data_IF_873925189402
#
_entry.id   IF_873925189402
#
_cell.length_a   1.000
_cell.length_b   1.000
_cell.length_c   1.000
_cell.angle_alpha   90.00
_cell.angle_beta   90.00
_cell.angle_gamma   90.00
#
_symmetry.space_group_name_H-M   'P 1'
#
loop_
_entity.id
_entity.type
_entity.pdbx_description
1 polymer ?
#
# COMPACT_ATOMS: atom_id res chain seq x y z
N UNK A 1 -8.23 18.82 -16.20
CA UNK A 1 -7.65 17.78 -16.56
C UNK A 1 -8.27 15.92 -16.37
N UNK A 2 -8.35 15.07 -17.19
CA UNK A 2 -8.93 13.92 -16.75
C UNK A 2 -7.77 13.16 -16.17
N UNK A 3 -8.41 12.27 -14.83
CA UNK A 3 -7.40 12.01 -14.37
C UNK A 3 -6.69 11.05 -14.97
N UNK A 4 -5.47 10.41 -14.19
CA UNK A 4 -4.43 9.32 -15.15
C UNK A 4 -4.81 7.93 -14.30
N UNK A 5 -4.61 6.65 -14.88
CA UNK A 5 -5.03 5.62 -14.59
C UNK A 5 -4.63 5.20 -13.47
N UNK A 6 -3.58 5.19 -12.97
CA UNK A 6 -3.05 4.56 -11.84
C UNK A 6 -2.27 5.53 -10.80
N UNK A 7 -2.52 5.48 -9.42
CA UNK A 7 -1.42 5.94 -8.61
C UNK A 7 -1.34 5.08 -7.85
N UNK A 8 0.41 4.79 -7.56
CA UNK A 8 1.05 3.84 -7.19
C UNK A 8 1.76 4.92 -5.67
N UNK A 9 1.09 4.25 -4.50
CA UNK A 9 1.08 4.71 -2.62
C UNK A 9 2.32 3.76 -1.94
N UNK A 10 3.48 4.51 -1.97
CA UNK A 10 4.33 3.29 -1.46
C UNK A 10 4.82 4.31 0.37
N UNK A 11 4.56 4.09 1.30
CA UNK A 11 5.20 4.55 2.81
C UNK A 11 6.02 3.71 2.62
N UNK A 12 7.70 4.68 3.44
CA UNK A 12 8.62 4.83 3.33
C UNK A 12 9.21 5.41 4.46
N UNK A 13 10.14 4.59 5.21
CA UNK A 13 10.66 4.26 6.57
C UNK A 13 11.87 4.21 6.86
N UNK A 14 12.84 5.21 6.71
CA UNK A 14 14.45 4.73 6.85
C UNK A 14 15.03 4.47 8.64
N UNK A 15 14.48 2.79 8.68
CA UNK A 15 15.26 2.48 10.09
C UNK A 15 15.72 2.27 9.55
N UNK A 16 17.14 1.86 8.72
CA UNK A 16 18.41 1.07 8.80
C UNK A 16 18.73 1.30 7.36
N UNK A 17 20.44 0.72 6.79
CA UNK A 17 20.65 1.21 6.08
C UNK A 17 20.11 -0.17 4.66
N UNK A 18 19.82 -1.00 5.48
CA UNK A 18 19.00 -2.24 4.80
C UNK A 18 17.85 -2.02 3.81
N UNK A 19 17.59 -1.27 4.67
CA UNK A 19 15.70 -0.77 4.55
C UNK A 19 15.67 0.21 3.37
N UNK A 20 16.68 1.47 3.13
CA UNK A 20 17.16 1.75 1.89
C UNK A 20 17.92 0.81 0.88
N UNK A 21 18.74 -0.07 0.62
CA UNK A 21 19.07 -1.04 0.08
C UNK A 21 17.60 -1.76 -0.68
N UNK A 22 17.16 -2.18 0.44
CA UNK A 22 15.87 -2.58 -0.37
C UNK A 22 14.59 -2.23 -1.09
N UNK A 23 14.63 -0.70 -0.52
CA UNK A 23 13.75 0.08 -1.13
C UNK A 23 14.46 0.55 -2.24
N UNK A 24 15.86 0.45 -2.65
CA UNK A 24 16.70 0.77 -4.04
C UNK A 24 16.31 -0.30 -4.84
N UNK A 25 16.19 -1.45 -4.58
CA UNK A 25 16.04 -2.90 -5.78
C UNK A 25 14.43 -2.88 -6.04
N UNK A 26 13.69 -2.24 -5.02
CA UNK A 26 12.12 -1.76 -5.18
C UNK A 26 11.65 -0.94 -6.29
N UNK A 27 12.52 0.37 -6.32
CA UNK A 27 12.22 1.35 -7.23
C UNK A 27 13.58 0.84 -8.54
N UNK A 28 14.53 0.23 -8.64
CA UNK A 28 15.04 -0.38 -9.93
C UNK A 28 13.89 -1.24 -10.75
N UNK A 29 13.34 -1.86 -10.03
CA UNK A 29 12.10 -2.83 -10.83
C UNK A 29 10.70 -1.36 -10.71
N UNK A 30 10.18 -1.03 -10.39
CA UNK A 30 8.80 -0.24 -10.69
C UNK A 30 9.44 1.33 -11.46
N UNK A 31 10.24 2.15 -11.52
CA UNK A 31 10.70 3.04 -12.03
C UNK A 31 10.81 3.00 -13.84
N UNK A 32 11.64 1.75 -14.16
CA UNK A 32 11.71 1.35 -15.89
C UNK A 32 10.02 1.31 -16.34
N UNK A 33 8.55 0.60 -15.41
CA UNK A 33 8.02 0.72 -15.98
C UNK A 33 6.80 1.85 -15.58
N UNK A 34 7.28 3.07 -15.28
CA UNK A 34 6.85 3.81 -14.78
C UNK A 34 6.15 4.57 -16.18
N UNK A 35 4.91 5.18 -16.65
CA UNK A 35 4.33 5.89 -17.66
C UNK A 35 3.73 7.32 -17.27
N UNK A 36 3.53 8.28 -18.52
CA UNK A 36 2.71 9.61 -18.17
C UNK A 36 1.35 8.92 -18.12
N UNK A 37 0.68 8.33 -17.68
CA UNK A 37 -0.50 7.98 -17.26
C UNK A 37 -0.44 7.22 -15.79
N UNK A 38 0.42 7.33 -14.95
CA UNK A 38 1.05 6.68 -13.53
C UNK A 38 1.42 7.91 -13.09
N UNK A 39 0.76 7.68 -11.42
CA UNK A 39 1.60 8.83 -10.86
C UNK A 39 2.38 7.46 -9.69
N UNK A 40 3.52 7.82 -9.34
CA UNK A 40 4.30 7.45 -7.88
C UNK A 40 4.32 8.31 -6.90
N UNK A 41 4.02 7.93 -5.57
CA UNK A 41 3.90 8.50 -4.83
C UNK A 41 4.32 8.01 -3.67
N UNK A 42 5.73 8.68 -3.01
CA UNK A 42 6.44 7.95 -2.08
C UNK A 42 5.90 8.94 -0.97
N UNK A 43 5.68 8.34 0.39
CA UNK A 43 5.44 9.01 1.63
C UNK A 43 7.01 8.70 2.70
N UNK A 44 8.30 9.56 2.57
CA UNK A 44 8.74 9.44 3.50
C UNK A 44 8.94 10.10 4.79
N UNK A 45 8.67 9.32 6.02
CA UNK A 45 7.98 8.82 7.66
C UNK A 45 9.44 9.13 8.45
N UNK A 46 10.09 10.24 8.59
CA UNK A 46 11.07 10.36 9.80
C UNK A 46 12.08 10.85 9.14
N UNK A 47 13.11 10.29 8.59
CA UNK A 47 14.46 10.34 8.61
C UNK A 47 14.21 10.42 6.93
N UNK A 48 15.35 11.60 6.51
CA UNK A 48 15.07 12.05 5.01
C UNK A 48 16.69 11.11 4.56
N UNK A 49 15.86 10.78 3.64
CA UNK A 49 16.90 9.57 2.42
C UNK A 49 17.64 10.79 1.16
N UNK A 50 18.61 11.55 1.41
CA UNK A 50 19.24 11.95 0.19
C UNK A 50 19.35 10.94 -1.43
N UNK A 51 19.35 10.15 -0.79
CA UNK A 51 19.08 9.16 -2.28
C UNK A 51 17.92 9.09 -2.98
N UNK A 52 16.97 9.03 -2.08
CA UNK A 52 15.52 9.43 -2.79
C UNK A 52 15.11 10.34 -3.37
N UNK A 53 15.67 11.72 -2.44
CA UNK A 53 15.34 12.68 -3.13
C UNK A 53 16.41 13.15 -4.61
N UNK A 54 17.15 12.87 -4.78
CA UNK A 54 18.03 12.64 -5.57
C UNK A 54 17.75 11.86 -6.77
N UNK A 55 16.85 10.37 -6.58
CA UNK A 55 16.38 9.65 -7.43
C UNK A 55 15.20 10.16 -8.11
N UNK A 56 14.38 11.01 -7.20
CA UNK A 56 13.49 11.76 -7.42
C UNK A 56 13.01 12.44 -8.28
N UNK A 57 14.19 13.50 -8.17
CA UNK A 57 14.35 14.21 -9.27
C UNK A 57 14.53 14.31 -10.64
N UNK A 58 13.47 15.01 -11.35
CA UNK A 58 13.58 15.09 -12.80
C UNK A 58 12.54 14.31 -13.24
N UNK A 59 12.21 13.62 -12.17
CA UNK A 59 11.31 11.76 -12.77
C UNK A 59 9.83 12.43 -12.25
N UNK A 60 8.67 11.57 -12.66
CA UNK A 60 7.42 11.91 -12.65
C UNK A 60 6.92 10.92 -11.22
N UNK A 61 7.73 11.51 -10.24
CA UNK A 61 7.96 11.11 -8.76
C UNK A 61 7.54 12.03 -7.77
N UNK A 62 6.55 11.77 -7.00
CA UNK A 62 6.66 12.91 -6.09
C UNK A 62 6.83 12.36 -4.70
N UNK A 63 7.26 12.66 -4.07
CA UNK A 63 7.92 12.94 -2.46
C UNK A 63 7.19 13.67 -1.79
N UNK A 64 6.39 12.93 -0.12
CA UNK A 64 5.88 13.53 0.77
C UNK A 64 6.54 13.81 1.86
N UNK A 65 7.38 14.45 2.52
CA UNK A 65 8.30 14.02 3.53
C UNK A 65 7.36 14.83 4.71
N UNK A 66 7.69 13.91 5.70
CA UNK A 66 7.39 14.18 6.96
C UNK A 66 8.40 14.03 8.17
N UNK A 67 9.10 15.04 8.31
CA UNK A 67 10.31 15.12 9.83
C UNK A 67 10.12 13.85 10.88
N UNK A 68 8.60 13.55 11.45
CA UNK A 68 8.58 12.83 12.45
C UNK A 68 7.89 11.61 11.99
N UNK A 69 8.08 10.38 12.26
CA UNK A 69 7.74 9.36 11.74
C UNK A 69 6.21 9.01 12.71
N UNK A 70 5.32 8.86 11.90
CA UNK A 70 3.72 9.45 12.04
C UNK A 70 3.22 7.99 11.86
N UNK A 71 4.04 6.62 11.31
CA UNK A 71 3.44 5.46 10.98
C UNK A 71 2.85 5.38 9.91
N UNK A 72 2.61 4.38 9.39
CA UNK A 72 2.05 3.55 8.10
C UNK A 72 0.91 4.06 7.72
N UNK A 73 0.02 4.03 8.52
CA UNK A 73 -1.83 4.38 8.77
C UNK A 73 -1.60 5.95 8.12
N UNK A 74 -0.53 6.74 8.75
CA UNK A 74 -0.98 8.38 8.45
C UNK A 74 -0.27 8.49 6.89
N UNK A 75 0.77 7.93 6.44
CA UNK A 75 1.62 7.95 5.46
C UNK A 75 0.25 7.36 4.38
N UNK A 76 -0.37 6.48 4.39
CA UNK A 76 -1.18 5.79 3.55
C UNK A 76 -2.16 6.71 3.60
N UNK A 77 -2.47 7.15 4.49
CA UNK A 77 -3.53 8.41 4.28
C UNK A 77 -3.72 9.65 3.69
N UNK A 78 -2.41 9.98 3.83
CA UNK A 78 -1.24 11.21 3.29
C UNK A 78 -1.19 10.90 1.76
N UNK A 79 -1.10 10.00 1.54
CA UNK A 79 -0.94 9.63 -0.21
C UNK A 79 -2.35 9.34 -0.73
N UNK A 80 -3.38 8.63 -0.50
CA UNK A 80 -4.33 8.85 -1.04
C UNK A 80 -5.22 10.07 -0.65
N UNK A 81 -4.71 11.13 0.21
CA UNK A 81 -5.44 12.51 -0.10
C UNK A 81 -4.62 13.42 -1.08
N UNK A 82 -3.43 13.11 -1.31
CA UNK A 82 -2.90 13.25 -2.24
C UNK A 82 -3.37 13.41 -3.65
N UNK A 83 -3.70 11.63 -3.74
CA UNK A 83 -3.83 10.83 -5.54
C UNK A 83 -5.57 10.60 -5.55
N UNK A 84 -6.37 10.68 -4.51
CA UNK A 84 -7.79 10.40 -5.03
C UNK A 84 -8.20 11.28 -6.12
N UNK A 85 -7.81 12.32 -6.07
CA UNK A 85 -8.71 13.01 -7.31
C UNK A 85 -7.80 13.35 -8.53
N UNK A 86 -6.37 12.35 -8.99
CA UNK A 86 -5.56 12.80 -9.71
C UNK A 86 -5.49 11.85 -10.30
N UNK A 87 -6.09 10.02 -10.22
CA UNK A 87 -6.29 9.03 -10.32
C UNK A 87 -7.44 8.49 -10.35
N UNK A 88 -7.31 7.64 -11.28
CA UNK A 88 -8.63 6.21 -11.18
C UNK A 88 -8.51 5.25 -10.34
N UNK A 89 -7.36 4.82 -9.87
CA UNK A 89 -6.75 3.64 -8.93
C UNK A 89 -5.79 3.97 -8.48
N UNK A 90 -6.14 3.29 -7.11
CA UNK A 90 -4.39 3.58 -5.91
C UNK A 90 -4.40 2.30 -5.85
N UNK A 91 -2.87 1.73 -6.24
CA UNK A 91 -2.75 0.69 -5.64
C UNK A 91 -1.60 0.46 -4.24
N UNK A 92 -1.42 -0.44 -3.18
CA UNK A 92 0.06 0.19 -2.36
C UNK A 92 0.58 -0.81 -2.42
N UNK A 93 1.92 -0.53 -2.39
CA UNK A 93 3.13 -1.40 -2.37
C UNK A 93 4.37 -0.87 -1.26
N UNK A 94 4.53 -1.97 -0.12
CA UNK A 94 5.20 -1.84 0.56
C UNK A 94 7.01 -1.61 0.56
N UNK A 95 7.37 -0.54 1.09
CA UNK A 95 8.64 -0.14 0.76
C UNK A 95 9.88 -1.17 0.70
N UNK A 96 9.46 -2.63 1.91
CA UNK A 96 10.44 -3.95 1.61
C UNK A 96 10.45 -5.01 1.25
N UNK A 97 8.96 -4.69 0.04
CA UNK A 97 8.95 -5.72 -0.30
C UNK A 97 9.17 -5.90 -2.01
N UNK A 98 8.74 -6.90 -2.83
CA UNK A 98 9.52 -7.37 -4.08
C UNK A 98 7.79 -7.54 -4.73
N UNK A 99 8.35 -6.94 -6.20
CA UNK A 99 7.47 -7.04 -7.24
C UNK A 99 8.38 -7.77 -8.62
N UNK A 100 7.34 -8.61 -9.45
CA UNK A 100 7.52 -9.35 -10.97
C UNK A 100 8.25 -7.79 -11.72
N UNK A 101 8.78 -8.02 -12.38
CA UNK A 101 9.48 -6.87 -13.67
C UNK A 101 8.75 -6.70 -14.36
N UNK A 102 7.28 -6.91 -14.35
CA UNK A 102 6.39 -6.39 -15.28
C UNK A 102 4.95 -6.10 -14.53
N UNK A 103 5.24 -5.73 -13.05
CA UNK A 103 3.87 -5.61 -12.16
C UNK A 103 3.40 -4.27 -12.86
N UNK A 104 4.14 -3.09 -12.63
CA UNK A 104 3.02 -2.20 -13.16
C UNK A 104 2.22 -1.91 -14.29
N UNK A 105 3.30 -2.43 -15.16
CA UNK A 105 2.73 -2.31 -16.52
C UNK A 105 1.58 -3.16 -16.67
N UNK A 106 1.43 -4.60 -15.90
CA UNK A 106 0.35 -5.28 -15.94
C UNK A 106 -1.22 -5.08 -15.21
N UNK A 107 -0.84 -4.44 -13.72
CA UNK A 107 -1.83 -3.30 -12.89
C UNK A 107 -2.21 -2.62 -13.71
N UNK A 108 -1.38 -1.33 -14.34
CA UNK A 108 -1.86 -0.49 -15.41
C UNK A 108 -2.96 -1.38 -16.56
N UNK A 109 -2.98 -2.10 -17.20
CA UNK A 109 -3.30 -2.62 -18.00
C UNK A 109 -4.53 -3.49 -17.83
N UNK A 110 -4.84 -3.95 -16.57
CA UNK A 110 -5.78 -4.19 -16.33
C UNK A 110 -6.75 -2.80 -15.33
N UNK A 111 -6.29 -1.97 -15.06
CA UNK A 111 -6.98 -0.55 -14.42
C UNK A 111 -7.56 0.00 -15.32
N UNK A 112 -6.84 -0.14 -16.73
CA UNK A 112 -7.19 1.00 -18.09
C UNK A 112 -8.42 0.48 -18.69
N UNK A 113 -8.83 -0.54 -18.67
CA UNK A 113 -10.46 -1.06 -19.08
C UNK A 113 -11.62 -0.36 -18.25
N UNK A 114 -11.53 0.28 -16.86
CA UNK A 114 -11.98 0.82 -16.04
C UNK A 114 -13.33 0.01 -15.51
N UNK A 115 -13.20 -1.57 -15.74
CA UNK A 115 -14.48 -1.90 -15.44
C UNK A 115 -15.13 -2.67 -14.40
N UNK A 116 -13.57 -3.00 -13.45
CA UNK A 116 -13.65 -3.86 -12.08
C UNK A 116 -13.63 -2.09 -10.88
N UNK A 117 -13.38 -2.98 -10.07
CA UNK A 117 -13.39 -1.61 -8.83
C UNK A 117 -12.24 -2.04 -7.86
N UNK A 118 -11.63 -3.83 -7.86
CA UNK A 118 -10.85 -3.87 -7.32
C UNK A 118 -10.02 -4.53 -8.45
N UNK A 119 -8.72 -4.72 -8.37
CA UNK A 119 -7.40 -5.41 -9.08
C UNK A 119 -6.49 -5.62 -8.17
N UNK A 120 -6.95 -7.11 -7.99
CA UNK A 120 -5.88 -7.93 -7.01
C UNK A 120 -4.92 -8.77 -7.93
N UNK A 121 -3.52 -8.66 -7.29
CA UNK A 121 -2.48 -9.56 -7.99
C UNK A 121 -1.92 -11.15 -7.11
N UNK A 122 -1.29 -11.18 -7.88
CA UNK A 122 -0.90 -12.50 -6.93
C UNK A 122 -0.34 -12.55 -6.08
N UNK A 123 -0.33 -13.13 -4.63
CA UNK A 123 0.33 -12.69 -3.59
C UNK A 123 1.26 -13.77 -3.12
N UNK A 124 2.57 -13.42 -2.80
CA UNK A 124 3.58 -14.26 -2.61
C UNK A 124 3.72 -14.52 -1.11
N UNK A 125 3.43 -15.55 -0.04
CA UNK A 125 4.15 -15.50 1.20
C UNK A 125 5.33 -16.09 1.25
N UNK A 126 6.45 -16.01 1.22
CA UNK A 126 7.20 -17.60 1.57
C UNK A 126 7.55 -18.77 0.52
N UNK A 127 7.48 -18.27 -0.84
CA UNK A 127 7.51 -19.18 -2.01
C UNK A 127 6.21 -19.85 -2.24
N UNK A 128 4.90 -19.72 -1.29
CA UNK A 128 3.39 -20.08 -1.54
C UNK A 128 2.87 -18.79 -1.71
N UNK A 129 1.97 -19.30 -3.52
CA UNK A 129 1.14 -17.99 -3.78
C UNK A 129 -0.30 -18.46 -3.01
N UNK A 130 -0.84 -17.53 -2.82
CA UNK A 130 -2.04 -17.68 -1.68
C UNK A 130 -3.01 -17.13 -3.08
N UNK A 131 -4.28 -18.26 -3.16
CA UNK A 131 -5.01 -18.47 -3.94
C UNK A 131 -5.81 -17.01 -4.33
N UNK A 132 -6.43 -16.55 -5.32
CA UNK A 132 -7.16 -15.77 -5.52
C UNK A 132 -8.47 -16.30 -5.05
N UNK A 133 -9.00 -15.57 -4.56
CA UNK A 133 -10.53 -15.90 -4.17
C UNK A 133 -11.75 -14.68 -4.39
N UNK A 134 -12.63 -15.30 -5.65
CA UNK A 134 -13.34 -13.72 -5.67
C UNK A 134 -14.70 -13.25 -4.74
N UNK A 135 -14.34 -14.56 -3.57
CA UNK A 135 -15.96 -14.11 -2.72
C UNK A 135 -15.10 -13.90 -1.22
N UNK A 136 -14.01 -13.63 -1.67
CA UNK A 136 -13.47 -12.77 -0.23
C UNK A 136 -12.58 -11.71 -0.15
N UNK A 137 -12.80 -11.05 0.47
CA UNK A 137 -11.71 -9.76 0.84
C UNK A 137 -10.18 -9.91 1.21
N UNK A 138 -9.40 -9.69 0.48
CA UNK A 138 -7.72 -9.89 1.46
C UNK A 138 -7.65 -8.69 1.98
N UNK A 139 -6.95 -9.28 3.42
CA UNK A 139 -7.19 -8.76 4.23
C UNK A 139 -5.72 -8.05 4.63
N UNK A 140 -4.82 -7.73 3.36
CA UNK A 140 -3.91 -7.09 3.38
C UNK A 140 -4.18 -6.24 1.98
N UNK A 141 -3.55 -5.14 2.13
CA UNK A 141 -4.20 -3.17 0.92
C UNK A 141 -2.44 -3.44 0.07
N UNK A 142 -1.66 -4.35 0.18
CA UNK A 142 -0.55 -4.80 -0.56
C UNK A 142 -0.61 -5.53 -1.74
N UNK A 143 -0.08 -5.31 -2.48
CA UNK A 143 -0.94 -6.05 -4.13
C UNK A 143 -2.23 -5.91 -4.48
N UNK A 144 -3.18 -5.35 -4.22
CA UNK A 144 -4.08 -4.63 -4.70
C UNK A 144 -4.19 -3.42 -4.99
N UNK A 145 -5.10 -2.92 -6.09
CA UNK A 145 -5.32 -1.51 -6.76
C UNK A 145 -6.85 -1.38 -6.45
N UNK A 146 -7.04 -0.47 -5.93
CA UNK A 146 -8.63 -0.42 -5.28
C UNK A 146 -8.86 1.24 -6.24
N UNK A 147 -10.43 1.37 -7.13
CA UNK A 147 -11.40 2.48 -7.61
C UNK A 147 -11.11 3.56 -6.60
N UNK A 148 -10.70 4.66 -6.88
CA UNK A 148 -10.44 5.75 -5.83
C UNK A 148 -12.38 6.07 -5.79
N UNK A 149 -12.73 5.67 -6.41
CA UNK A 149 -14.45 5.70 -6.07
C UNK A 149 -15.19 5.09 -4.91
N UNK A 150 -14.55 3.80 -5.02
CA UNK A 150 -14.79 3.04 -3.75
C UNK A 150 -13.64 3.28 -2.14
N UNK A 151 -12.90 3.92 -2.78
CA UNK A 151 -11.97 4.37 -1.28
C UNK A 151 -13.05 5.78 -1.11
N UNK A 152 -13.33 6.58 -1.72
CA UNK A 152 -14.48 7.77 -1.06
C UNK A 152 -13.53 8.31 0.11
N UNK A 153 -14.16 8.34 0.85
CA UNK A 153 -13.96 8.53 2.74
C UNK A 153 -13.30 8.15 3.00
N UNK A 154 -13.19 6.95 3.08
CA UNK A 154 -12.08 6.22 4.02
C UNK A 154 -11.12 6.17 4.02
N UNK A 155 -10.36 5.89 5.20
CA UNK A 155 -8.99 6.22 5.81
C UNK A 155 -8.40 4.81 6.49
N UNK A 156 -7.13 4.94 6.95
CA UNK A 156 -6.71 3.96 8.12
C UNK A 156 -6.85 4.55 8.69
N UNK A 157 -7.22 3.92 10.08
CA UNK A 157 -7.40 4.32 11.56
C UNK A 157 -6.30 4.13 11.67
N UNK A 158 -5.22 5.48 12.47
CA UNK A 158 -3.99 5.72 12.78
C UNK A 158 -3.96 5.58 14.35
N UNK A 159 -4.86 5.09 15.17
CA UNK A 159 -4.54 4.40 16.25
C UNK A 159 -4.18 2.74 16.04
N UNK A 160 -4.74 2.57 14.54
CA UNK A 160 -4.53 0.53 14.52
C UNK A 160 -3.09 0.11 14.08
N UNK A 161 -2.01 -0.09 15.25
CA UNK A 161 -0.51 -0.65 14.82
C UNK A 161 -0.49 -1.83 14.15
N UNK A 162 -1.52 -2.68 14.09
CA UNK A 162 -1.41 -4.09 13.33
C UNK A 162 -2.49 -4.58 13.05
N UNK A 163 -2.93 -4.69 11.74
CA UNK A 163 -4.51 -5.24 11.13
C UNK A 163 -5.00 -4.04 10.48
N UNK A 164 -4.36 -2.76 10.50
CA UNK A 164 -5.02 -1.47 9.70
C UNK A 164 -5.56 -1.54 8.45
N UNK A 165 -4.97 -2.20 7.69
CA UNK A 165 -5.12 -2.78 6.13
C UNK A 165 -6.08 -3.79 5.99
N UNK A 166 -6.32 -4.49 7.44
CA UNK A 166 -7.34 -5.67 7.37
C UNK A 166 -8.75 -4.71 7.56
N UNK A 167 -8.87 -3.47 8.72
CA UNK A 167 -9.86 -3.00 8.85
C UNK A 167 -9.99 -2.25 7.57
N UNK A 168 -9.14 -1.35 7.13
CA UNK A 168 -9.40 -0.74 5.99
C UNK A 168 -10.11 -1.39 4.75
N UNK A 169 -9.45 -2.31 4.36
CA UNK A 169 -9.88 -3.43 3.24
C UNK A 169 -11.72 -3.21 3.28
N UNK A 170 -11.98 -4.07 4.74
CA UNK A 170 -13.22 -4.15 5.09
C UNK A 170 -14.17 -2.99 5.03
N UNK A 171 -13.88 -2.13 5.41
CA UNK A 171 -14.38 -0.92 5.13
C UNK A 171 -14.82 0.07 3.73
N UNK A 172 -13.97 -0.57 2.96
CA UNK A 172 -13.71 -0.18 1.56
C UNK A 172 -14.08 -0.91 0.72
N UNK A 173 -14.21 -2.27 0.97
CA UNK A 173 -14.80 -3.33 0.04
C UNK A 173 -16.03 -4.18 0.22
N UNK A 174 -16.76 -3.79 -0.51
CA UNK A 174 -18.10 -4.63 -0.09
C UNK A 174 -18.33 -5.79 -1.47
N UNK A 175 -18.16 -6.71 -1.11
CA UNK A 175 -18.21 -7.82 -2.21
C UNK A 175 -19.65 -7.83 -2.80
N UNK A 176 -21.21 -7.52 -2.27
CA UNK A 176 -22.36 -7.21 -3.02
C UNK A 176 -22.56 -6.32 -4.38
N UNK A 177 -21.58 -5.21 -4.03
CA UNK A 177 -21.57 -3.72 -4.88
C UNK A 177 -20.54 -4.17 -5.70
N UNK A 178 -19.37 -4.39 -5.39
CA UNK A 178 -17.61 -4.42 -5.91
C UNK A 178 -17.34 -5.53 -7.12
N UNK A 179 -16.90 -4.84 -8.02
CA UNK A 179 -16.38 -6.28 -9.20
C UNK A 179 -14.84 -6.32 -8.70
N UNK A 180 -14.48 -7.50 -8.52
CA UNK A 180 -13.27 -7.54 -8.34
C UNK A 180 -12.74 -8.43 -9.94
N UNK A 181 -11.48 -8.54 -9.86
CA UNK A 181 -10.70 -9.25 -11.02
C UNK A 181 -9.26 -9.96 -10.37
N UNK A 182 -9.05 -10.84 -10.95
CA UNK A 182 -7.44 -10.96 -10.42
C UNK A 182 -6.33 -10.91 -11.75
N UNK A 183 -5.78 -10.15 -11.30
CA UNK A 183 -4.08 -9.47 -12.50
C UNK A 183 -2.94 -10.79 -12.07
N UNK A 184 -2.68 -11.32 -13.55
CA UNK A 184 -1.73 -12.36 -13.39
C UNK A 184 -0.63 -11.88 -13.19
N UNK A 185 -0.09 -11.34 -11.98
CA UNK A 185 1.28 -11.07 -12.02
C UNK A 185 1.79 -10.93 -10.31
N UNK A 186 2.36 -10.85 -9.89
CA UNK A 186 3.15 -11.15 -8.50
C UNK A 186 3.67 -9.96 -8.02
N UNK A 187 3.21 -9.95 -6.33
CA UNK A 187 3.75 -9.84 -5.33
C UNK A 187 4.36 -10.70 -4.38
N UNK A 188 5.31 -9.89 -3.71
CA UNK A 188 6.39 -11.21 -3.22
C UNK A 188 6.47 -10.29 -1.86
N UNK A 189 5.41 -11.31 -0.70
CA UNK A 189 5.72 -10.19 0.79
C UNK A 189 7.21 -10.94 1.13
N UNK A 190 7.68 -10.00 1.43
CA UNK A 190 9.24 -10.42 2.54
C UNK A 190 9.09 -10.38 3.87
N UNK A 191 8.34 -11.19 4.15
CA UNK A 191 8.17 -11.67 6.00
C UNK A 191 9.54 -11.87 6.14
N UNK A 192 10.32 -10.89 7.29
CA UNK A 192 11.27 -11.00 7.92
C UNK A 192 12.72 -10.89 7.60
N UNK A 193 12.98 -10.27 6.17
CA UNK A 193 14.13 -9.82 5.59
C UNK A 193 14.20 -7.97 6.50
N UNK A 194 13.11 -7.22 7.02
CA UNK A 194 13.47 -6.37 8.32
C UNK A 194 13.29 -6.98 9.29
N UNK A 195 14.54 -6.95 10.21
CA UNK A 195 14.22 -7.35 11.47
C UNK A 195 13.73 -6.22 12.53
N UNK A 196 13.50 -4.95 12.24
CA UNK A 196 12.77 -4.16 12.91
C UNK A 196 11.11 -3.68 12.05
N UNK A 197 10.65 -5.12 11.33
CA UNK A 197 9.27 -4.39 11.01
C UNK A 197 8.51 -4.88 12.12
N UNK A 198 7.05 -3.74 11.88
CA UNK A 198 6.33 -3.94 13.06
C UNK A 198 5.62 -4.93 12.96
N UNK A 199 5.30 -6.26 12.58
CA UNK A 199 5.04 -7.91 12.60
C UNK A 199 5.91 -8.35 13.84
N UNK A 200 7.57 -8.19 13.23
CA UNK A 200 8.43 -8.71 13.92
C UNK A 200 8.53 -8.14 15.50
N UNK A 201 8.79 -6.64 15.99
CA UNK A 201 8.28 -5.84 16.90
C UNK A 201 7.37 -6.57 17.62
N UNK A 202 5.65 -6.63 16.93
CA UNK A 202 4.86 -7.65 18.04
C UNK A 202 5.44 -9.01 18.19
N UNK A 203 5.91 -9.16 17.71
CA UNK A 203 6.39 -10.70 17.87
C UNK A 203 7.50 -10.79 19.23
N UNK A 204 8.20 -9.89 18.90
CA UNK A 204 9.29 -9.80 20.00
C UNK A 204 8.46 -9.24 21.66
N UNK A 205 7.31 -9.02 21.16
CA UNK A 205 6.54 -8.15 22.76
C UNK A 205 7.20 -6.72 23.22
N UNK A 206 7.65 -5.73 21.82
CA UNK A 206 8.18 -4.68 21.89
C UNK A 206 6.83 -3.79 21.60
N UNK A 207 5.84 -3.84 20.90
CA UNK A 207 4.74 -3.39 20.81
C UNK A 207 3.92 -4.22 20.94
N UNK A 208 2.70 -3.56 21.76
CA UNK A 208 1.52 -4.16 22.22
C UNK A 208 -0.23 -3.75 20.54
N UNK A 209 -0.45 -4.64 20.93
CA UNK A 209 -2.04 -4.32 19.55
C UNK A 209 -2.56 -3.69 20.38
N UNK A 210 -2.54 -2.30 20.51
CA UNK A 210 -4.46 -0.89 21.71
C UNK A 210 -5.13 -1.69 20.29
N UNK A 211 -6.22 -2.58 20.93
CA UNK A 211 -7.79 -2.50 21.12
C UNK A 211 -8.26 -1.70 21.94
N UNK A 212 -9.30 -0.91 21.33
CA UNK A 212 -9.96 0.10 21.90
C UNK A 212 -11.23 -1.03 22.18
N UNK A 213 -11.02 -1.35 23.86
CA UNK A 213 -12.35 -2.21 24.42
C UNK A 213 -13.10 -1.09 24.23
N UNK A 214 -14.26 -1.30 23.38
CA UNK A 214 -15.91 -0.83 23.83
C UNK A 214 -16.16 -1.02 25.09
N UNK A 215 -15.47 -0.34 25.91
CA UNK A 215 -16.64 0.42 27.09
C UNK A 215 -18.02 0.33 27.74
N UNK A 216 -18.71 0.22 26.47
CA UNK A 216 -20.19 0.60 26.35
C UNK A 216 -21.44 -0.58 27.04
N UNK A 217 -20.44 -1.38 27.80
CA UNK A 217 -20.86 -2.68 28.35
C UNK A 217 -21.57 -2.15 29.74
N UNK A 218 -21.88 -1.01 29.90
CA UNK A 218 -22.33 -0.19 31.45
C UNK A 218 -23.57 0.39 31.13
N UNK A 219 -24.69 0.67 30.29
CA UNK A 219 -25.74 1.28 30.42
C UNK A 219 -26.72 0.55 30.84
N UNK A 220 -27.02 -0.12 32.11
CA UNK A 220 -28.23 -0.94 32.90
C UNK A 220 -29.03 -0.01 33.07
N UNK A 221 -30.26 0.48 32.42
CA UNK A 221 -31.32 1.03 33.24
C UNK A 221 -31.48 2.45 33.51
#
# INVERSE_FOLDING_TARGET
MSKKTLGIAIPYYKNSEECEEHFKILMGVLEPQLTDDMILCIYEDGQESDWLWEFAKNKNITVIYCKINKGVSFARNAMIDYLINQVNYILFIDSDDIVDDDYLTKVHEYCADNTHDIIETGFNVKGQLMDFNPKEVRSCCASTALKTEIIGNHRFKENIQIGEDTEFMNEVIDLSKHRKKYCRTNYFYKLGVNPNSLIKRYQRKEIGVEREVDNDANRKI
#
